data_IF_615191331446
#
_entry.id   IF_615191331446
#
_cell.length_a   1.000
_cell.length_b   1.000
_cell.length_c   1.000
_cell.angle_alpha   90.00
_cell.angle_beta   90.00
_cell.angle_gamma   90.00
#
_symmetry.space_group_name_H-M   'P 1'
#
loop_
_entity.id
_entity.type
_entity.pdbx_description
1 polymer ?
2 non-polymer ?
3 non-polymer ?
4 non-polymer ?
5 water ?
#
# COMPACT_ATOMS: atom_id res chain seq x y z
N UNK A 1 -17.82 -1.01 9.96
CA UNK A 1 -18.12 -1.14 8.50
C UNK A 1 -17.12 -0.35 7.66
N UNK A 2 -16.43 -1.05 6.77
CA UNK A 2 -15.49 -0.41 5.87
C UNK A 2 -16.18 0.03 4.59
N UNK A 3 -16.07 1.32 4.31
CA UNK A 3 -16.35 1.89 3.01
C UNK A 3 -15.08 2.61 2.52
N UNK A 4 -14.46 2.11 1.44
CA UNK A 4 -13.37 2.84 0.80
C UNK A 4 -13.88 3.66 -0.40
N UNK A 5 -13.24 4.81 -0.60
CA UNK A 5 -13.51 5.74 -1.70
C UNK A 5 -12.32 5.73 -2.68
N UNK A 6 -12.45 5.12 -3.85
CA UNK A 6 -11.31 5.04 -4.76
C UNK A 6 -11.14 6.30 -5.62
N UNK A 7 -9.94 6.54 -6.12
CA UNK A 7 -9.66 7.74 -6.92
C UNK A 7 -10.44 7.79 -8.24
N UNK A 8 -10.98 8.97 -8.55
CA UNK A 8 -11.61 9.27 -9.85
C UNK A 8 -10.53 9.80 -10.80
N UNK A 9 -10.53 9.32 -12.04
CA UNK A 9 -9.56 9.80 -13.06
C UNK A 9 -8.12 9.32 -12.90
N UNK A 10 -7.91 8.17 -12.27
CA UNK A 10 -6.54 7.63 -12.16
C UNK A 10 -5.97 7.31 -13.55
N UNK A 11 -4.74 7.77 -13.82
CA UNK A 11 -3.97 7.43 -15.02
C UNK A 11 -2.83 6.53 -14.54
N UNK A 12 -3.02 5.22 -14.63
CA UNK A 12 -2.11 4.29 -14.00
C UNK A 12 -0.70 4.35 -14.51
N UNK A 13 -0.51 4.76 -15.76
CA UNK A 13 0.85 4.78 -16.33
C UNK A 13 1.76 5.78 -15.59
N UNK A 14 1.17 6.81 -14.98
CA UNK A 14 1.95 7.86 -14.27
C UNK A 14 2.44 7.48 -12.86
N UNK A 15 1.98 6.36 -12.31
CA UNK A 15 2.46 5.93 -10.99
C UNK A 15 3.75 5.15 -11.10
N UNK A 16 4.24 4.97 -12.33
CA UNK A 16 5.42 4.16 -12.56
C UNK A 16 6.59 4.71 -11.81
N UNK A 17 7.44 3.81 -11.35
CA UNK A 17 8.70 4.18 -10.78
C UNK A 17 8.86 3.81 -9.31
N UNK A 18 9.84 4.47 -8.69
CA UNK A 18 10.26 4.20 -7.33
C UNK A 18 9.38 4.94 -6.33
N UNK A 19 8.98 4.20 -5.29
CA UNK A 19 8.26 4.75 -4.14
C UNK A 19 8.82 4.21 -2.84
N UNK A 20 8.39 4.84 -1.75
CA UNK A 20 8.77 4.44 -0.39
C UNK A 20 7.53 4.44 0.47
N UNK A 21 7.40 3.45 1.35
CA UNK A 21 6.24 3.36 2.26
C UNK A 21 6.52 4.22 3.50
N UNK A 22 5.88 5.37 3.54
CA UNK A 22 6.08 6.31 4.61
C UNK A 22 5.25 5.90 5.84
N UNK A 23 4.04 5.42 5.61
CA UNK A 23 3.15 5.04 6.69
C UNK A 23 2.20 3.96 6.27
N UNK A 24 1.68 3.27 7.28
CA UNK A 24 0.71 2.23 7.04
C UNK A 24 -0.21 2.09 8.24
N UNK A 25 -1.41 1.59 7.97
CA UNK A 25 -2.40 1.42 8.99
C UNK A 25 -3.27 0.24 8.60
N UNK A 26 -3.88 -0.40 9.59
CA UNK A 26 -4.68 -1.59 9.36
C UNK A 26 -5.83 -1.72 10.34
N UNK A 27 -6.88 -2.42 9.90
CA UNK A 27 -8.10 -2.64 10.70
C UNK A 27 -7.88 -3.56 11.89
N UNK A 28 -7.09 -4.61 11.72
CA UNK A 28 -6.71 -5.51 12.81
C UNK A 28 -5.25 -5.30 13.16
N UNK A 29 -4.97 -5.16 14.44
CA UNK A 29 -3.61 -5.06 14.93
C UNK A 29 -2.67 -6.14 14.37
N UNK A 30 -3.15 -7.38 14.30
CA UNK A 30 -2.29 -8.50 13.90
C UNK A 30 -1.77 -8.36 12.47
N UNK A 31 -2.46 -7.57 11.67
CA UNK A 31 -2.03 -7.40 10.26
C UNK A 31 -0.66 -6.70 10.13
N UNK A 32 -0.31 -5.88 11.12
CA UNK A 32 0.92 -5.07 11.08
C UNK A 32 1.80 -5.18 12.34
N UNK A 33 1.24 -5.75 13.40
CA UNK A 33 1.92 -5.96 14.67
C UNK A 33 3.12 -6.87 14.55
N UNK A 34 4.32 -6.31 14.72
CA UNK A 34 5.58 -7.05 14.57
C UNK A 34 6.06 -7.02 13.12
N UNK A 35 7.38 -7.04 12.93
CA UNK A 35 8.01 -6.98 11.59
C UNK A 35 7.62 -8.15 10.69
N UNK A 36 7.20 -9.26 11.29
CA UNK A 36 6.77 -10.45 10.55
C UNK A 36 5.27 -10.48 10.19
N UNK A 37 4.49 -9.51 10.67
CA UNK A 37 3.05 -9.44 10.39
C UNK A 37 2.77 -9.58 8.89
N UNK A 38 1.67 -10.26 8.54
CA UNK A 38 1.35 -10.59 7.14
C UNK A 38 1.35 -9.42 6.14
N UNK A 39 0.87 -8.27 6.56
CA UNK A 39 0.75 -7.11 5.67
C UNK A 39 1.82 -6.05 5.96
N UNK A 40 2.87 -6.42 6.70
CA UNK A 40 4.03 -5.55 6.88
C UNK A 40 4.90 -5.63 5.61
N UNK A 41 4.50 -4.89 4.58
CA UNK A 41 5.19 -4.92 3.32
C UNK A 41 5.53 -3.51 2.90
N UNK A 42 6.68 -3.37 2.25
CA UNK A 42 7.26 -2.08 1.92
C UNK A 42 7.43 -2.00 0.41
N UNK A 43 6.69 -1.09 -0.19
CA UNK A 43 6.65 -0.96 -1.63
C UNK A 43 7.92 -0.27 -2.10
N UNK A 44 8.54 -0.83 -3.13
CA UNK A 44 9.75 -0.28 -3.76
C UNK A 44 9.46 0.30 -5.15
N UNK A 45 8.61 -0.38 -5.93
CA UNK A 45 8.33 0.02 -7.30
C UNK A 45 6.93 -0.34 -7.72
N UNK A 46 6.29 0.56 -8.46
CA UNK A 46 5.04 0.29 -9.14
C UNK A 46 5.32 0.31 -10.63
N UNK A 47 4.93 -0.77 -11.33
CA UNK A 47 5.26 -0.94 -12.75
C UNK A 47 4.03 -1.25 -13.59
N UNK A 48 3.34 -0.19 -14.06
CA UNK A 48 2.18 -0.40 -14.89
C UNK A 48 2.60 -1.10 -16.17
N UNK A 49 1.70 -1.84 -16.79
CA UNK A 49 2.00 -2.58 -18.00
C UNK A 49 1.13 -2.03 -19.13
N UNK A 50 1.49 -2.37 -20.38
CA UNK A 50 0.75 -1.82 -21.51
C UNK A 50 -0.73 -2.20 -21.52
N UNK A 51 -1.07 -3.29 -20.83
CA UNK A 51 -2.43 -3.77 -20.74
C UNK A 51 -3.26 -2.97 -19.73
N UNK A 52 -2.60 -2.18 -18.87
CA UNK A 52 -3.28 -1.45 -17.82
C UNK A 52 -3.35 -2.26 -16.55
N UNK A 53 -2.54 -3.31 -16.50
CA UNK A 53 -2.32 -4.05 -15.28
C UNK A 53 -1.15 -3.41 -14.54
N UNK A 54 -0.77 -3.96 -13.39
CA UNK A 54 0.19 -3.31 -12.49
C UNK A 54 1.00 -4.36 -11.77
N UNK A 55 2.33 -4.27 -11.87
CA UNK A 55 3.22 -5.09 -11.04
C UNK A 55 3.65 -4.25 -9.85
N UNK A 56 3.59 -4.84 -8.67
CA UNK A 56 3.99 -4.19 -7.43
C UNK A 56 5.21 -4.92 -6.89
N UNK A 57 6.33 -4.22 -6.78
CA UNK A 57 7.54 -4.81 -6.23
C UNK A 57 7.68 -4.34 -4.80
N UNK A 58 7.80 -5.28 -3.87
CA UNK A 58 7.95 -4.92 -2.49
C UNK A 58 8.95 -5.76 -1.73
N UNK A 59 9.28 -5.32 -0.52
CA UNK A 59 10.07 -6.09 0.44
C UNK A 59 9.22 -6.51 1.60
N UNK A 60 9.58 -7.63 2.20
CA UNK A 60 8.84 -8.23 3.28
C UNK A 60 9.76 -9.17 4.07
N UNK A 61 9.72 -9.08 5.40
CA UNK A 61 10.45 -10.03 6.26
C UNK A 61 9.74 -11.37 6.25
N UNK A 62 10.49 -12.45 6.01
CA UNK A 62 9.94 -13.81 6.17
C UNK A 62 11.03 -14.86 6.39
N UNK A 63 10.87 -15.63 7.48
CA UNK A 63 11.91 -16.53 8.01
C UNK A 63 13.22 -15.79 8.28
N UNK A 64 13.13 -14.66 8.96
CA UNK A 64 14.32 -13.92 9.37
C UNK A 64 15.09 -13.19 8.28
N UNK A 65 14.63 -13.28 7.03
CA UNK A 65 15.34 -12.68 5.88
C UNK A 65 14.54 -11.50 5.34
N UNK A 66 15.20 -10.44 4.89
CA UNK A 66 14.51 -9.39 4.13
C UNK A 66 14.37 -9.82 2.67
N UNK A 67 13.15 -10.18 2.27
CA UNK A 67 12.90 -10.83 0.99
C UNK A 67 12.19 -9.91 -0.03
N UNK A 68 12.47 -10.14 -1.31
CA UNK A 68 11.79 -9.47 -2.42
C UNK A 68 10.53 -10.21 -2.79
N UNK A 69 9.52 -9.48 -3.26
CA UNK A 69 8.26 -10.09 -3.66
C UNK A 69 7.61 -9.26 -4.76
N UNK A 70 7.00 -9.93 -5.73
CA UNK A 70 6.34 -9.26 -6.83
C UNK A 70 4.87 -9.62 -6.78
N UNK A 71 3.99 -8.63 -6.76
CA UNK A 71 2.56 -8.90 -6.78
C UNK A 71 2.03 -8.39 -8.10
N UNK A 72 1.27 -9.24 -8.78
CA UNK A 72 0.67 -8.93 -10.06
C UNK A 72 -0.80 -8.54 -9.84
N UNK A 73 -1.16 -7.33 -10.25
CA UNK A 73 -2.49 -6.81 -10.05
C UNK A 73 -3.18 -6.64 -11.38
N UNK A 74 -4.38 -7.19 -11.50
CA UNK A 74 -5.12 -7.15 -12.76
C UNK A 74 -6.12 -6.01 -12.79
N UNK A 75 -6.22 -5.32 -13.91
CA UNK A 75 -7.18 -4.23 -14.00
C UNK A 75 -8.64 -4.70 -13.93
N UNK A 76 -9.52 -3.79 -13.53
CA UNK A 76 -10.95 -4.08 -13.48
C UNK A 76 -11.63 -2.91 -14.15
N UNK A 77 -12.95 -3.00 -14.25
CA UNK A 77 -13.74 -1.92 -14.85
C UNK A 77 -13.54 -0.55 -14.19
N UNK A 78 -13.32 -0.54 -12.87
CA UNK A 78 -12.98 0.71 -12.18
C UNK A 78 -11.47 0.91 -12.21
N UNK A 79 -11.00 2.05 -12.74
CA UNK A 79 -9.55 2.24 -12.96
C UNK A 79 -8.67 2.21 -11.71
N UNK A 80 -9.27 2.51 -10.55
CA UNK A 80 -8.54 2.60 -9.29
C UNK A 80 -8.64 1.31 -8.46
N UNK A 81 -9.23 0.26 -9.03
CA UNK A 81 -9.38 -1.04 -8.37
C UNK A 81 -8.79 -2.13 -9.25
N UNK A 82 -7.96 -2.95 -8.62
CA UNK A 82 -7.26 -4.03 -9.28
C UNK A 82 -7.49 -5.24 -8.47
N UNK A 83 -7.40 -6.38 -9.14
CA UNK A 83 -7.60 -7.67 -8.53
C UNK A 83 -6.23 -8.33 -8.27
N UNK A 84 -6.05 -8.89 -7.09
CA UNK A 84 -4.84 -9.65 -6.80
C UNK A 84 -5.18 -10.94 -6.11
N UNK A 85 -4.18 -11.81 -5.97
CA UNK A 85 -4.29 -13.02 -5.14
C UNK A 85 -2.96 -13.23 -4.39
N UNK A 86 -2.78 -12.48 -3.31
CA UNK A 86 -1.53 -12.48 -2.58
C UNK A 86 -1.73 -11.87 -1.20
N UNK A 87 -0.93 -12.32 -0.25
CA UNK A 87 -1.05 -11.89 1.14
C UNK A 87 -2.46 -12.12 1.71
N UNK A 88 -3.17 -13.12 1.17
CA UNK A 88 -4.58 -13.36 1.50
C UNK A 88 -5.50 -12.16 1.27
N UNK A 89 -5.14 -11.34 0.29
CA UNK A 89 -5.91 -10.17 -0.09
C UNK A 89 -6.41 -10.43 -1.50
N UNK A 90 -7.49 -9.77 -1.91
CA UNK A 90 -7.93 -9.91 -3.30
C UNK A 90 -8.14 -8.62 -4.09
N UNK A 91 -7.91 -7.47 -3.44
CA UNK A 91 -8.05 -6.16 -4.08
C UNK A 91 -6.97 -5.19 -3.64
N UNK A 92 -6.45 -4.43 -4.62
CA UNK A 92 -5.59 -3.29 -4.40
C UNK A 92 -6.42 -2.11 -4.85
N UNK A 93 -6.46 -1.09 -4.01
CA UNK A 93 -7.39 0.04 -4.17
C UNK A 93 -6.58 1.28 -4.09
N UNK A 94 -6.54 2.06 -5.16
CA UNK A 94 -5.85 3.35 -5.10
C UNK A 94 -6.82 4.44 -4.64
N UNK A 95 -6.46 5.14 -3.57
CA UNK A 95 -7.31 6.17 -3.00
C UNK A 95 -7.05 7.54 -3.59
N UNK A 96 -5.79 7.87 -3.78
CA UNK A 96 -5.46 9.17 -4.29
C UNK A 96 -4.00 9.19 -4.63
N UNK A 97 -3.66 10.04 -5.58
CA UNK A 97 -2.27 10.31 -5.87
C UNK A 97 -2.14 11.62 -6.63
N UNK A 98 -0.99 12.26 -6.53
CA UNK A 98 -0.63 13.35 -7.44
C UNK A 98 0.48 12.93 -8.38
N UNK A 99 0.79 11.63 -8.42
CA UNK A 99 1.80 11.04 -9.31
C UNK A 99 3.24 11.43 -8.98
N UNK A 100 3.44 12.70 -8.67
CA UNK A 100 4.79 13.27 -8.47
C UNK A 100 5.27 13.25 -7.02
N UNK A 101 4.38 13.17 -6.03
CA UNK A 101 4.84 13.17 -4.62
C UNK A 101 4.33 12.03 -3.71
N UNK A 102 3.03 11.77 -3.73
CA UNK A 102 2.43 10.77 -2.84
C UNK A 102 1.40 9.91 -3.59
N UNK A 103 1.12 8.76 -3.01
CA UNK A 103 0.06 7.88 -3.49
C UNK A 103 -0.48 7.13 -2.30
N UNK A 104 -1.79 7.09 -2.18
CA UNK A 104 -2.48 6.38 -1.11
C UNK A 104 -3.17 5.15 -1.66
N UNK A 105 -2.93 4.00 -1.05
CA UNK A 105 -3.62 2.79 -1.47
C UNK A 105 -3.91 1.84 -0.32
N UNK A 106 -4.95 1.03 -0.50
CA UNK A 106 -5.28 -0.03 0.40
C UNK A 106 -5.25 -1.37 -0.32
N UNK A 107 -5.18 -2.42 0.50
CA UNK A 107 -5.40 -3.76 0.12
C UNK A 107 -6.43 -4.26 1.09
N UNK A 108 -7.25 -5.19 0.63
CA UNK A 108 -8.23 -5.85 1.46
C UNK A 108 -8.58 -7.18 0.84
N UNK A 109 -9.35 -7.95 1.59
CA UNK A 109 -10.03 -9.11 1.05
C UNK A 109 -11.49 -8.76 1.16
N UNK A 110 -12.15 -8.57 0.02
CA UNK A 110 -13.55 -8.10 0.01
C UNK A 110 -14.50 -9.04 0.76
N UNK A 111 -14.18 -10.33 0.82
CA UNK A 111 -15.00 -11.26 1.60
C UNK A 111 -14.94 -10.98 3.11
N UNK A 112 -13.86 -10.35 3.58
CA UNK A 112 -13.67 -10.05 5.02
C UNK A 112 -12.91 -8.72 5.27
N UNK A 113 -13.56 -7.59 4.98
CA UNK A 113 -12.81 -6.34 4.97
C UNK A 113 -12.21 -5.97 6.32
N UNK A 114 -12.98 -6.13 7.39
CA UNK A 114 -12.55 -5.75 8.74
C UNK A 114 -11.41 -6.62 9.26
N UNK A 115 -11.27 -7.84 8.75
CA UNK A 115 -10.12 -8.68 9.06
C UNK A 115 -8.91 -8.45 8.15
N UNK A 116 -8.99 -7.57 7.14
CA UNK A 116 -7.96 -7.63 6.08
C UNK A 116 -7.45 -6.31 5.54
N UNK A 117 -8.03 -5.21 5.99
CA UNK A 117 -7.77 -3.92 5.37
C UNK A 117 -6.45 -3.31 5.90
N UNK A 118 -5.55 -2.99 4.97
CA UNK A 118 -4.35 -2.25 5.28
C UNK A 118 -4.16 -1.25 4.18
N UNK A 119 -3.81 -0.03 4.58
CA UNK A 119 -3.60 1.09 3.68
C UNK A 119 -2.23 1.69 3.94
N UNK A 120 -1.64 2.28 2.91
CA UNK A 120 -0.33 2.92 3.01
C UNK A 120 -0.30 4.30 2.40
N UNK A 121 0.68 5.07 2.86
CA UNK A 121 1.06 6.31 2.24
C UNK A 121 2.42 6.10 1.63
N UNK A 122 2.48 6.25 0.31
CA UNK A 122 3.74 6.15 -0.43
C UNK A 122 4.22 7.52 -0.86
N UNK A 123 5.53 7.67 -0.90
CA UNK A 123 6.16 8.91 -1.36
C UNK A 123 7.29 8.59 -2.32
N UNK A 124 7.60 9.57 -3.17
CA UNK A 124 8.62 9.42 -4.23
C UNK A 124 10.02 9.50 -3.70
N UNK A 125 10.23 10.29 -2.64
CA UNK A 125 11.54 10.42 -1.98
C UNK A 125 11.55 9.89 -0.54
N UNK A 126 12.71 9.39 -0.06
CA UNK A 126 12.77 8.84 1.29
C UNK A 126 12.85 9.93 2.37
N UNK A 127 11.92 10.88 2.28
CA UNK A 127 11.75 11.93 3.26
C UNK A 127 10.32 11.85 3.78
N UNK A 128 10.05 12.58 4.85
CA UNK A 128 8.74 12.63 5.46
C UNK A 128 7.96 13.77 4.84
N UNK A 129 6.79 13.46 4.29
CA UNK A 129 5.95 14.45 3.62
C UNK A 129 4.71 14.63 4.48
N UNK A 130 4.74 15.67 5.31
CA UNK A 130 3.63 15.99 6.21
C UNK A 130 2.32 16.28 5.48
N UNK A 131 2.39 16.87 4.29
CA UNK A 131 1.16 17.08 3.53
C UNK A 131 0.53 15.74 3.12
N UNK A 132 1.36 14.82 2.63
CA UNK A 132 0.90 13.51 2.22
C UNK A 132 0.30 12.76 3.42
N UNK A 133 0.98 12.83 4.56
CA UNK A 133 0.49 12.23 5.80
C UNK A 133 -0.83 12.82 6.27
N UNK A 134 -1.02 14.11 6.04
CA UNK A 134 -2.30 14.76 6.31
C UNK A 134 -3.43 14.18 5.47
N UNK A 135 -3.19 13.99 4.17
CA UNK A 135 -4.18 13.33 3.29
C UNK A 135 -4.44 11.88 3.75
N UNK A 136 -3.39 11.18 4.10
CA UNK A 136 -3.51 9.80 4.59
C UNK A 136 -4.38 9.75 5.84
N UNK A 137 -4.05 10.58 6.84
CA UNK A 137 -4.81 10.58 8.10
C UNK A 137 -6.24 10.99 7.85
N UNK A 138 -6.44 11.90 6.91
CA UNK A 138 -7.79 12.30 6.53
C UNK A 138 -8.59 11.09 6.06
N UNK A 139 -8.05 10.35 5.09
CA UNK A 139 -8.71 9.12 4.64
C UNK A 139 -8.93 8.15 5.82
N UNK A 140 -7.91 7.94 6.62
CA UNK A 140 -8.00 6.95 7.71
C UNK A 140 -9.00 7.29 8.83
N UNK A 141 -9.32 8.57 8.98
CA UNK A 141 -10.25 9.05 10.00
C UNK A 141 -11.63 8.41 9.76
N UNK A 142 -11.96 8.24 8.49
CA UNK A 142 -13.21 7.59 8.10
C UNK A 142 -13.19 6.06 8.16
N UNK A 143 -12.08 5.43 8.53
CA UNK A 143 -11.98 3.95 8.51
C UNK A 143 -11.71 3.43 9.92
N UNK A 144 -12.12 2.19 10.22
CA UNK A 144 -11.95 1.65 11.57
C UNK A 144 -10.57 1.02 11.78
N UNK A 145 -9.53 1.84 11.72
CA UNK A 145 -8.15 1.33 11.87
C UNK A 145 -7.81 1.15 13.35
N UNK A 146 -7.05 0.10 13.68
CA UNK A 146 -6.62 -0.17 15.07
C UNK A 146 -5.10 -0.27 15.26
N UNK A 147 -4.35 0.06 14.22
CA UNK A 147 -2.89 0.14 14.27
C UNK A 147 -2.39 1.07 13.15
N UNK A 148 -1.31 1.79 13.44
CA UNK A 148 -0.81 2.90 12.63
C UNK A 148 0.70 2.94 12.90
N UNK A 149 1.50 2.99 11.84
CA UNK A 149 2.95 3.09 11.90
C UNK A 149 3.39 4.21 10.99
N UNK A 150 4.35 5.01 11.44
CA UNK A 150 4.92 6.05 10.57
C UNK A 150 6.42 5.99 10.69
N UNK A 151 7.11 5.98 9.54
CA UNK A 151 8.55 5.74 9.50
C UNK A 151 9.35 7.02 9.26
N UNK A 152 10.62 6.96 9.62
CA UNK A 152 11.51 8.11 9.44
C UNK A 152 12.47 7.88 8.25
N UNK A 153 13.20 8.93 7.84
CA UNK A 153 14.06 8.82 6.66
C UNK A 153 15.09 7.71 6.72
N UNK A 154 15.68 7.48 7.88
CA UNK A 154 16.61 6.37 8.06
C UNK A 154 15.97 5.00 7.81
N UNK A 155 14.77 4.82 8.35
CA UNK A 155 13.99 3.61 8.11
C UNK A 155 13.55 3.53 6.66
N UNK A 156 13.23 4.66 6.04
CA UNK A 156 12.79 4.67 4.64
C UNK A 156 13.82 4.07 3.67
N UNK A 157 15.11 4.26 3.96
CA UNK A 157 16.18 3.76 3.10
C UNK A 157 16.92 2.59 3.74
N UNK A 158 16.36 2.05 4.82
CA UNK A 158 16.85 0.81 5.38
C UNK A 158 16.37 -0.37 4.55
N UNK A 159 16.94 -1.53 4.82
CA UNK A 159 16.42 -2.77 4.25
C UNK A 159 15.27 -3.25 5.13
N UNK A 160 14.10 -3.45 4.51
CA UNK A 160 12.86 -3.78 5.24
C UNK A 160 12.53 -2.79 6.38
N UNK A 161 12.79 -1.51 6.12
CA UNK A 161 12.52 -0.40 7.06
C UNK A 161 13.11 -0.52 8.49
N UNK A 162 14.29 -1.14 8.59
CA UNK A 162 15.10 -1.08 9.81
C UNK A 162 16.10 0.07 9.64
X LIG B 1 -12.71 7.12 -13.48
X LIG B 1 -13.42 8.16 -14.27
X LIG B 1 -13.29 5.80 -13.82
X LIG B 1 -11.27 7.16 -13.79
X LIG B 1 -12.88 7.39 -12.04
X LIG C 1 1.19 -15.18 -0.89
X LIG C 1 1.00 -14.75 0.53
X LIG C 1 -0.09 -15.70 -1.47
X LIG C 1 1.68 -14.03 -1.66
X LIG C 1 2.22 -16.24 -0.94
X LIG D 1 -18.15 -5.17 5.47
X LIG D 1 -17.72 -4.03 5.71
X LIG D 1 -17.88 -6.20 6.30
X LIG D 1 -18.90 -5.48 4.40
X LIG E 1 -14.28 -6.28 -13.39
X LIG E 1 -14.85 -5.21 -13.25
X LIG E 1 -13.99 -7.04 -12.33
X LIG E 1 -13.91 -6.72 -14.59
X LIG F 1 6.23 18.73 3.84
X LIG F 1 5.02 18.92 3.77
X LIG F 1 6.85 18.48 5.00
X LIG F 1 6.97 18.77 2.74
X LIG G 1 -15.47 -8.44 7.85
X LIG G 1 -14.73 -9.49 8.20
X LIG G 1 -13.96 -9.38 9.13
X LIG H 1 -5.42 4.35 17.06
X LIG H 1 -4.76 3.42 16.34
X LIG H 1 -4.97 3.30 15.14
#
# INVERSE_FOLDING_TARGET
IIVTQTMKGLDIQKVAGTWYSLAMAASDISLLDAQSAPLRVYVEELKPTPEGNLEILLQKWENGECAQKKIIAEKTKIPAVFKIDALNENKVLVLDTDYKKYLLFCMENSAEPEQSLACQCLVRTPEVDKEALEKFDKALKALPMHIRLAFNPTQLEGQCHV
SO4 S O1 O2 O3 O4
SO4 S O1 O2 O3 O4
URE C O N1 N2
URE C O N1 N2
URE C O N1 N2
ARF N C O
ARF N C O
#
